data_IF_050635315095
#
_entry.id   IF_050635315095
#
_cell.length_a   1.000
_cell.length_b   1.000
_cell.length_c   1.000
_cell.angle_alpha   90.00
_cell.angle_beta   90.00
_cell.angle_gamma   90.00
#
_symmetry.space_group_name_H-M   'P 1'
#
loop_
_entity.id
_entity.type
_entity.pdbx_description
1 polymer ?
#
# COMPACT_ATOMS: atom_id res chain seq x y z
N UNK A 1 -13.79 -22.59 -4.29
CA UNK A 1 -12.90 -24.31 -4.13
C UNK A 1 -12.62 -23.78 -2.79
N UNK A 2 -13.58 -23.84 -2.21
CA UNK A 2 -12.61 -23.70 -0.17
C UNK A 2 -11.24 -24.05 0.51
N UNK A 3 -10.49 -23.10 -0.27
CA UNK A 3 -8.63 -23.27 0.00
C UNK A 3 -8.75 -21.98 0.28
N UNK A 4 -9.87 -21.95 2.08
CA UNK A 4 -9.71 -20.22 2.74
C UNK A 4 -7.79 -19.87 3.32
N UNK A 5 -7.03 -21.02 3.66
CA UNK A 5 -5.98 -20.66 3.99
C UNK A 5 -4.97 -20.80 2.81
N UNK A 6 -5.24 -21.39 1.75
CA UNK A 6 -4.02 -20.68 0.65
C UNK A 6 -4.44 -19.35 0.06
N UNK A 7 -5.54 -18.82 0.39
CA UNK A 7 -6.01 -17.87 -0.36
C UNK A 7 -5.59 -16.44 1.18
N UNK A 8 -5.78 -17.47 2.04
CA UNK A 8 -4.64 -16.14 3.12
C UNK A 8 -3.51 -15.94 2.87
N UNK A 9 -2.74 -16.91 3.00
CA UNK A 9 -1.34 -17.25 2.70
C UNK A 9 -0.84 -16.23 1.57
N UNK A 10 -1.29 -16.64 0.62
CA UNK A 10 -1.09 -15.44 -0.87
C UNK A 10 -1.61 -13.93 -0.76
N UNK A 11 -2.53 -13.88 0.43
CA UNK A 11 -2.68 -12.30 0.81
C UNK A 11 -1.60 -12.05 1.30
N UNK A 12 -1.02 -12.94 2.68
CA UNK A 12 0.00 -12.26 3.68
C UNK A 12 1.37 -12.48 2.56
N UNK A 13 1.44 -13.05 1.54
CA UNK A 13 2.64 -13.16 0.47
C UNK A 13 2.88 -11.48 -0.25
N UNK A 14 2.02 -10.62 0.07
CA UNK A 14 1.54 -9.67 -0.88
C UNK A 14 1.60 -8.34 0.41
N UNK A 15 1.12 -8.43 1.43
CA UNK A 15 0.97 -7.49 2.61
C UNK A 15 1.40 -8.25 3.98
N UNK A 16 1.98 -7.49 5.21
CA UNK A 16 1.81 -8.13 6.86
C UNK A 16 0.14 -7.38 7.08
N UNK A 17 -0.07 -6.47 6.45
CA UNK A 17 -0.95 -5.45 7.00
C UNK A 17 -2.77 -5.84 6.38
N UNK A 18 -3.14 -6.73 6.52
CA UNK A 18 -4.30 -7.04 5.81
C UNK A 18 -5.17 -6.56 6.35
N UNK A 19 -5.70 -7.42 7.39
CA UNK A 19 -6.19 -6.30 8.63
C UNK A 19 -6.25 -4.53 8.57
N UNK A 20 -5.16 -4.47 9.02
CA UNK A 20 -4.82 -2.75 9.50
C UNK A 20 -5.19 -1.81 8.53
N UNK A 21 -4.54 -2.15 7.56
CA UNK A 21 -4.38 -1.75 5.80
C UNK A 21 -5.61 -2.14 5.24
N UNK A 22 -5.64 -2.94 4.64
CA UNK A 22 -7.30 -3.25 3.50
C UNK A 22 -7.79 -3.38 4.03
N UNK A 23 -8.46 -4.00 5.08
CA UNK A 23 -9.27 -3.86 6.01
C UNK A 23 -9.76 -2.83 6.62
N UNK A 24 -9.10 -1.57 7.10
CA UNK A 24 -9.83 -0.56 8.29
C UNK A 24 -9.60 0.65 7.52
N UNK A 25 -8.52 0.79 7.11
CA UNK A 25 -8.26 2.75 6.93
C UNK A 25 -7.90 2.52 4.92
N UNK A 26 -7.79 1.63 4.46
CA UNK A 26 -7.48 1.55 3.16
C UNK A 26 -8.89 1.81 2.51
N UNK A 27 -8.90 2.93 1.17
CA UNK A 27 -10.60 3.77 0.75
C UNK A 27 -10.47 2.24 -0.18
N UNK A 28 -9.84 1.18 -0.72
CA UNK A 28 -10.19 -0.08 -1.21
C UNK A 28 -10.55 0.61 -3.03
N UNK A 29 -9.84 1.41 -3.05
CA UNK A 29 -9.31 1.32 -4.87
C UNK A 29 -9.92 0.49 -5.77
N UNK A 30 -9.04 -0.99 -4.95
CA UNK A 30 -9.39 -2.45 -6.23
C UNK A 30 -10.62 -2.63 -6.00
N UNK A 31 -11.56 -2.03 -5.18
CA UNK A 31 -13.53 -2.61 -4.97
C UNK A 31 -13.71 -1.43 -6.16
N UNK A 32 -13.27 0.08 -6.14
CA UNK A 32 -13.55 0.63 -7.01
C UNK A 32 -13.73 0.32 -8.68
N UNK A 33 -12.10 -0.08 -8.71
CA UNK A 33 -11.71 -0.78 -10.08
C UNK A 33 -12.27 -2.24 -10.61
N UNK A 34 -12.89 -3.42 -9.54
CA UNK A 34 -13.32 -4.67 -9.42
C UNK A 34 -14.15 -5.10 -10.96
N UNK A 35 -13.85 -5.65 -11.87
CA UNK A 35 -14.93 -6.08 -12.99
C UNK A 35 -16.11 -6.22 -12.07
N UNK A 36 -16.43 -7.30 -11.12
CA UNK A 36 -17.18 -7.51 -10.64
C UNK A 36 -18.61 -6.18 -10.73
N UNK A 37 -18.34 -5.02 -10.33
CA UNK A 37 -19.13 -4.21 -10.29
C UNK A 37 -19.60 -3.75 -11.34
N UNK A 38 -19.45 -4.16 -12.40
CA UNK A 38 -19.94 -3.61 -13.94
C UNK A 38 -21.02 -4.87 -14.18
N UNK A 39 -21.28 -5.35 -13.16
CA UNK A 39 -22.36 -6.62 -13.36
C UNK A 39 -23.37 -6.70 -12.44
N UNK A 40 -23.00 -6.44 -10.93
CA UNK A 40 -23.65 -6.27 -10.06
C UNK A 40 -23.02 -5.14 -9.25
N UNK A 41 -22.56 -5.79 -8.03
CA UNK A 41 -21.56 -4.94 -6.95
C UNK A 41 -20.34 -5.62 -6.79
N UNK A 42 -19.49 -4.81 -6.83
CA UNK A 42 -17.93 -5.19 -6.26
C UNK A 42 -17.83 -6.18 -5.27
N UNK A 43 -16.45 -7.05 -5.21
CA UNK A 43 -15.97 -7.91 -3.93
C UNK A 43 -15.70 -7.27 -2.63
N UNK A 44 -16.10 -7.32 -2.09
CA UNK A 44 -15.58 -7.03 -0.58
C UNK A 44 -13.95 -7.35 -0.41
N UNK A 45 -13.62 -6.29 -0.79
CA UNK A 45 -11.63 -7.38 -0.79
C UNK A 45 -11.77 -6.74 0.42
N UNK A 46 -11.87 -5.33 1.03
CA UNK A 46 -11.32 -5.07 2.42
C UNK A 46 -12.06 -5.79 3.58
N UNK A 47 -13.03 -6.20 3.76
CA UNK A 47 -13.56 -7.38 4.43
C UNK A 47 -12.72 -8.94 4.37
N UNK A 48 -12.22 -9.10 2.86
CA UNK A 48 -11.48 -10.15 3.01
C UNK A 48 -10.19 -10.13 3.80
N UNK A 49 -9.80 -9.00 3.75
CA UNK A 49 -8.24 -8.56 4.27
C UNK A 49 -8.57 -8.37 5.60
N UNK A 50 -9.61 -7.92 6.00
CA UNK A 50 -9.89 -8.14 7.76
C UNK A 50 -9.82 -9.42 8.34
N UNK A 51 -10.67 -10.37 7.23
CA UNK A 51 -10.77 -12.07 7.61
C UNK A 51 -9.36 -12.57 7.95
N UNK A 52 -8.02 -12.00 6.91
CA UNK A 52 -7.02 -12.28 7.50
C UNK A 52 -6.19 -11.49 8.56
N UNK A 53 -6.72 -10.90 9.14
CA UNK A 53 -5.52 -9.94 10.46
C UNK A 53 -5.26 -10.62 11.18
N UNK A 54 -5.95 -12.19 11.57
CA UNK A 54 -5.09 -12.96 12.70
C UNK A 54 -4.85 -14.55 12.59
N UNK A 55 -4.24 -14.07 11.12
CA UNK A 55 -3.82 -15.78 10.57
C UNK A 55 -2.31 -16.04 11.24
N UNK A 56 -1.91 -16.81 11.41
CA UNK A 56 -0.79 -17.33 11.65
C UNK A 56 0.23 -17.65 10.50
N UNK A 57 1.47 -17.49 10.48
CA UNK A 57 2.61 -17.80 9.63
C UNK A 57 3.36 -18.34 10.36
N UNK A 58 4.25 -19.85 9.58
CA UNK A 58 5.34 -20.81 10.55
C UNK A 58 6.34 -19.84 9.91
N UNK A 59 7.41 -19.21 11.19
CA UNK A 59 8.90 -18.79 10.15
C UNK A 59 9.38 -20.02 9.28
N UNK A 60 10.08 -19.60 8.18
CA UNK A 60 10.89 -19.86 7.21
C UNK A 60 12.17 -21.07 7.77
N UNK A 61 11.55 -22.23 7.42
CA UNK A 61 12.73 -23.21 7.64
C UNK A 61 14.57 -23.73 7.45
N UNK A 62 14.17 -22.40 6.66
CA UNK A 62 15.50 -22.45 6.01
C UNK A 62 16.19 -21.10 6.54
N UNK A 63 17.51 -20.73 7.09
CA UNK A 63 18.29 -19.84 7.31
C UNK A 63 19.46 -19.17 6.24
N UNK A 64 19.64 -18.26 6.18
CA UNK A 64 20.47 -17.58 4.71
C UNK A 64 21.71 -17.05 5.55
N UNK A 65 21.33 -16.80 6.84
CA UNK A 65 23.16 -16.12 7.32
C UNK A 65 22.90 -14.53 7.00
N UNK A 66 22.20 -13.79 6.39
CA UNK A 66 22.33 -12.63 5.99
C UNK A 66 21.79 -11.92 6.91
N UNK A 67 22.39 -10.55 7.16
CA UNK A 67 21.95 -9.90 7.94
C UNK A 67 21.70 -8.25 7.64
N UNK A 68 20.18 -7.52 7.73
CA UNK A 68 19.37 -6.91 7.38
C UNK A 68 18.97 -5.49 8.50
N UNK A 69 19.69 -4.49 8.32
CA UNK A 69 19.49 -3.28 9.23
C UNK A 69 18.49 -2.50 8.61
N UNK A 70 16.97 -2.36 9.16
CA UNK A 70 15.81 -1.78 8.74
C UNK A 70 15.85 -0.29 9.52
N UNK A 71 16.06 0.93 9.10
CA UNK A 71 15.77 2.08 9.93
C UNK A 71 14.45 2.61 9.64
N UNK A 72 13.53 2.61 10.70
CA UNK A 72 12.05 2.69 10.28
C UNK A 72 11.18 1.41 10.47
N UNK A 73 10.18 1.56 11.50
CA UNK A 73 9.49 0.51 12.01
C UNK A 73 7.87 1.10 11.30
N UNK A 74 7.77 1.67 10.64
CA UNK A 74 6.29 2.37 10.01
C UNK A 74 6.48 1.21 8.84
N UNK A 75 5.38 1.24 7.96
CA UNK A 75 3.84 0.35 7.13
C UNK A 75 5.54 -0.45 5.95
N UNK A 76 6.32 0.79 5.40
CA UNK A 76 7.61 0.49 4.46
C UNK A 76 8.42 -0.49 4.88
N UNK A 77 8.91 -0.17 6.25
CA UNK A 77 10.13 -0.59 6.44
C UNK A 77 9.56 -2.69 7.02
N UNK A 78 8.66 -2.21 7.57
CA UNK A 78 8.02 -3.85 8.73
C UNK A 78 7.18 -4.68 7.28
N UNK A 79 6.75 -4.15 5.61
CA UNK A 79 6.86 -4.48 4.80
C UNK A 79 8.21 -5.23 4.18
N UNK A 80 8.97 -4.62 4.06
CA UNK A 80 10.81 -4.96 3.64
C UNK A 80 10.52 -5.96 4.63
N UNK A 81 10.83 -5.85 5.82
CA UNK A 81 10.98 -6.95 7.01
C UNK A 81 10.56 -8.36 6.90
N UNK A 82 9.03 -7.85 6.60
CA UNK A 82 8.66 -9.08 6.80
C UNK A 82 8.74 -9.88 5.14
N UNK A 83 9.53 -9.42 3.93
CA UNK A 83 9.39 -9.91 2.86
C UNK A 83 11.09 -10.52 2.78
N UNK A 84 11.70 -10.09 3.70
CA UNK A 84 12.95 -10.56 3.95
C UNK A 84 13.18 -11.75 4.97
N UNK A 85 12.41 -11.53 6.13
CA UNK A 85 12.23 -12.48 7.36
C UNK A 85 11.69 -13.78 6.88
N UNK A 86 10.92 -13.74 6.05
CA UNK A 86 10.14 -14.74 5.72
C UNK A 86 11.43 -15.96 4.34
N UNK A 87 11.96 -14.92 3.50
CA UNK A 87 13.30 -15.84 2.99
C UNK A 87 14.35 -16.63 3.71
N UNK A 88 14.02 -16.05 4.81
CA UNK A 88 15.43 -16.61 6.09
C UNK A 88 16.26 -15.73 6.34
N UNK A 89 16.40 -14.32 6.23
CA UNK A 89 17.07 -13.35 6.01
C UNK A 89 17.63 -13.06 7.78
N UNK A 90 17.91 -12.52 8.55
CA UNK A 90 17.81 -12.31 10.18
C UNK A 90 17.97 -10.76 9.91
N UNK A 91 16.47 -10.49 10.19
CA UNK A 91 16.10 -8.91 10.48
C UNK A 91 16.02 -8.36 11.25
N UNK A 92 16.74 -6.91 11.51
CA UNK A 92 16.39 -6.13 12.92
C UNK A 92 16.09 -4.83 12.61
N UNK A 93 15.16 -4.76 12.85
CA UNK A 93 13.95 -3.23 12.32
C UNK A 93 14.42 -2.35 13.82
N UNK A 94 14.81 -0.94 13.29
CA UNK A 94 15.04 0.02 14.97
C UNK A 94 14.04 1.23 13.73
N UNK A 95 13.82 1.98 15.49
CA UNK A 95 12.63 2.66 15.39
C UNK A 95 13.03 3.74 16.61
N UNK A 96 12.79 5.41 16.32
CA UNK A 96 12.76 6.14 17.30
C UNK A 96 11.54 6.35 18.53
N UNK A 97 10.50 6.19 18.47
CA UNK A 97 9.25 5.54 18.62
C UNK A 97 9.65 4.58 19.91
N UNK A 98 8.83 4.78 20.52
CA UNK A 98 8.58 3.51 21.92
C UNK A 98 7.85 2.35 20.88
N UNK A 99 6.82 2.64 20.38
CA UNK A 99 5.92 1.30 19.95
C UNK A 99 6.12 0.99 18.31
N UNK A 100 6.09 0.19 17.61
CA UNK A 100 6.74 0.01 16.21
C UNK A 100 5.36 -0.01 15.65
N UNK A 101 4.99 0.40 14.04
CA UNK A 101 4.25 0.43 13.74
C UNK A 101 3.73 1.82 12.61
N UNK A 102 4.98 2.93 12.84
CA UNK A 102 5.11 4.32 12.44
C UNK A 102 3.65 4.97 12.50
N UNK A 103 3.21 5.56 11.35
CA UNK A 103 1.75 6.50 11.49
C UNK A 103 0.76 5.46 11.86
N UNK A 104 0.80 4.21 11.35
CA UNK A 104 -0.32 3.26 11.77
C UNK A 104 -0.48 3.36 12.99
N UNK A 105 0.46 3.34 14.16
CA UNK A 105 0.14 3.47 15.36
C UNK A 105 0.17 4.92 16.39
N UNK A 106 1.34 5.62 15.34
CA UNK A 106 1.13 7.02 15.96
C UNK A 106 0.03 8.36 15.41
N UNK A 107 -0.44 7.97 14.44
CA UNK A 107 -1.26 9.04 13.85
C UNK A 107 -2.58 8.40 13.39
N UNK A 108 -3.01 7.57 12.95
CA UNK A 108 -4.39 6.88 12.27
C UNK A 108 -5.20 7.32 13.89
N UNK A 109 -6.60 7.54 13.70
CA UNK A 109 -7.03 7.57 14.90
C UNK A 109 -7.48 6.23 15.27
N UNK A 110 -7.54 5.74 16.51
CA UNK A 110 -8.14 4.79 17.27
C UNK A 110 -9.81 4.35 16.79
N UNK A 111 -10.13 5.15 16.78
CA UNK A 111 -11.62 4.63 15.98
C UNK A 111 -11.59 4.52 14.17
N UNK A 112 -10.54 4.69 13.81
CA UNK A 112 -10.05 4.07 12.25
C UNK A 112 -9.65 2.68 12.14
N UNK A 113 -8.93 2.61 13.16
CA UNK A 113 -7.80 1.33 13.29
C UNK A 113 -8.10 0.96 15.12
N UNK A 114 -8.37 -0.31 15.20
CA UNK A 114 -8.48 -0.97 16.36
C UNK A 114 -7.27 -1.54 16.80
N UNK A 115 -6.55 -0.90 17.70
CA UNK A 115 -5.12 -1.59 18.02
C UNK A 115 -5.11 -2.74 17.97
N UNK A 116 -5.94 -3.56 18.73
CA UNK A 116 -5.52 -5.33 18.60
C UNK A 116 -5.48 -6.19 16.91
N UNK A 117 -5.68 -5.01 15.96
CA UNK A 117 -5.60 -5.68 14.61
C UNK A 117 -4.10 -5.26 14.09
N UNK A 118 -3.68 -3.84 14.48
CA UNK A 118 -2.22 -3.72 14.37
C UNK A 118 -1.20 -4.34 15.26
N UNK A 119 -1.74 -5.12 16.77
CA UNK A 119 -0.79 -5.76 17.50
C UNK A 119 -0.70 -7.08 17.26
N UNK A 120 -1.98 -7.50 16.62
CA UNK A 120 -1.62 -9.22 15.82
C UNK A 120 -0.78 -9.12 15.01
N UNK A 121 -0.79 -8.01 13.85
CA UNK A 121 -0.14 -8.09 12.48
C UNK A 121 0.75 -7.88 12.94
N UNK A 122 1.70 -6.82 13.96
CA UNK A 122 3.01 -6.67 14.52
C UNK A 122 3.92 -8.39 15.00
N UNK A 123 2.67 -8.90 15.67
CA UNK A 123 3.36 -9.93 16.95
C UNK A 123 3.32 -11.39 15.45
N UNK A 124 2.77 -11.22 14.24
CA UNK A 124 2.98 -12.34 13.01
C UNK A 124 3.99 -12.00 12.61
N UNK A 125 4.48 -10.19 12.55
CA UNK A 125 5.97 -10.17 11.35
C UNK A 125 7.02 -10.50 12.92
N UNK A 126 6.66 -10.17 13.82
CA UNK A 126 7.55 -10.60 15.18
C UNK A 126 8.07 -12.40 15.02
N UNK A 127 6.95 -13.52 14.78
CA UNK A 127 7.06 -14.87 14.87
C UNK A 127 7.98 -15.26 13.51
N UNK A 128 7.83 -14.60 12.37
CA UNK A 128 8.42 -15.19 11.25
C UNK A 128 10.25 -14.57 11.67
N UNK A 129 10.44 -13.85 12.60
CA UNK A 129 11.85 -13.96 13.61
C UNK A 129 12.57 -12.20 13.22
N UNK A 130 11.89 -11.25 12.59
CA UNK A 130 12.14 -10.06 12.52
C UNK A 130 11.85 -9.53 14.21
N UNK A 131 13.58 -8.82 14.43
CA UNK A 131 13.79 -8.46 15.66
C UNK A 131 13.11 -6.71 15.53
N UNK A 132 12.28 -6.33 17.07
CA UNK A 132 12.49 -4.56 16.73
C UNK A 132 12.94 -4.31 18.31
N UNK A 133 13.68 -3.19 17.61
CA UNK A 133 14.44 -2.21 18.79
C UNK A 133 13.86 -0.86 18.39
N UNK A 134 12.64 -0.80 19.44
CA UNK A 134 12.01 0.43 19.83
C UNK A 134 12.77 1.62 20.72
N UNK A 135 12.77 2.48 20.20
CA UNK A 135 12.94 4.07 21.36
C UNK A 135 14.49 4.02 20.20
N UNK A 136 14.87 3.69 19.71
CA UNK A 136 16.18 3.45 19.09
C UNK A 136 16.06 5.00 17.67
N UNK A 137 16.56 5.91 17.94
CA UNK A 137 16.91 6.98 17.64
C UNK A 137 18.32 6.69 16.83
N UNK A 138 18.40 6.76 15.30
CA UNK A 138 19.25 6.35 14.69
C UNK A 138 20.18 7.92 14.15
N UNK A 139 21.13 7.99 14.88
CA UNK A 139 22.10 9.48 14.21
C UNK A 139 23.11 8.89 13.07
N UNK A 140 23.84 9.38 13.01
CA UNK A 140 25.11 9.34 12.29
C UNK A 140 26.45 7.73 12.60
N UNK A 141 26.49 8.03 13.89
CA UNK A 141 27.03 7.11 14.04
C UNK A 141 26.23 5.71 14.37
N UNK A 142 25.53 5.99 14.67
CA UNK A 142 24.48 4.41 15.19
C UNK A 142 24.31 3.99 13.32
N UNK A 143 24.21 4.63 12.50
CA UNK A 143 23.64 4.56 11.53
C UNK A 143 24.92 3.80 10.56
N UNK A 144 26.32 4.40 11.04
CA UNK A 144 27.79 3.18 10.49
C UNK A 144 27.36 2.10 11.83
N UNK A 145 27.39 2.29 12.26
CA UNK A 145 27.53 0.89 13.24
C UNK A 145 26.53 -0.58 12.79
N UNK A 146 25.07 -0.03 12.47
CA UNK A 146 24.44 -0.85 11.38
C UNK A 146 24.27 -1.10 10.09
N UNK A 147 25.17 -0.25 9.52
CA UNK A 147 25.90 -0.76 8.20
C UNK A 147 27.07 -1.44 8.29
N UNK A 148 28.04 -1.46 9.26
CA UNK A 148 29.31 -2.17 8.99
C UNK A 148 28.18 -3.46 10.13
N UNK A 149 27.32 -3.69 10.95
CA UNK A 149 27.07 -4.88 11.65
C UNK A 149 25.87 -5.41 10.26
N UNK A 150 25.65 -4.79 9.24
CA UNK A 150 24.24 -5.89 8.18
C UNK A 150 25.32 -6.43 7.03
N UNK A 151 24.32 -7.42 6.09
CA UNK A 151 24.86 -7.17 4.68
C UNK A 151 24.31 -5.95 4.00
N UNK A 152 23.39 -5.50 4.25
CA UNK A 152 22.75 -4.80 3.18
C UNK A 152 21.48 -3.67 5.20
N UNK A 153 21.65 -2.39 4.47
CA UNK A 153 20.70 -1.39 5.07
C UNK A 153 19.25 -0.76 4.17
N UNK A 154 18.33 -0.72 4.82
CA UNK A 154 17.21 0.15 4.44
C UNK A 154 16.92 0.88 5.19
N UNK A 155 16.50 2.33 4.68
CA UNK A 155 15.88 3.74 5.03
C UNK A 155 14.86 3.63 5.31
N UNK A 156 13.61 3.52 6.17
CA UNK A 156 12.57 3.66 6.24
C UNK A 156 11.87 4.84 6.79
N UNK A 157 12.39 5.76 6.90
CA UNK A 157 11.77 6.76 8.30
C UNK A 157 10.58 7.09 7.95
N UNK A 158 10.05 7.26 6.57
CA UNK A 158 9.03 7.95 6.52
C UNK A 158 9.13 9.51 6.52
N UNK A 159 7.77 10.01 6.05
CA UNK A 159 7.68 11.35 7.00
C UNK A 159 7.35 11.28 7.67
N UNK A 160 8.69 12.24 8.86
CA UNK A 160 8.40 12.42 10.03
C UNK A 160 8.23 13.89 10.58
N UNK A 161 8.38 14.81 9.70
CA UNK A 161 8.19 16.53 9.63
C UNK A 161 7.34 17.32 9.37
N UNK A 162 6.24 17.79 9.92
CA UNK A 162 5.71 18.56 9.37
C UNK A 162 6.07 19.62 8.40
N UNK A 163 5.11 19.72 7.39
CA UNK A 163 5.45 21.03 6.41
C UNK A 163 4.45 21.84 6.68
N UNK A 164 4.68 23.49 6.35
CA UNK A 164 3.98 24.65 6.97
C UNK A 164 4.86 25.35 5.83
N UNK A 165 4.35 26.45 5.55
CA UNK A 165 5.17 27.78 4.47
C UNK A 165 4.83 28.63 5.35
N UNK A 166 6.25 29.38 5.33
CA UNK A 166 6.37 30.68 6.09
C UNK A 166 5.27 31.66 6.25
N UNK A 167 3.86 31.45 6.50
CA UNK A 167 3.02 32.53 6.30
C UNK A 167 3.31 34.00 7.68
N UNK A 168 2.73 35.28 7.50
CA UNK A 168 3.29 35.93 8.91
C UNK A 168 2.16 35.00 9.49
N UNK A 169 2.57 34.90 11.20
CA UNK A 169 2.18 34.85 12.04
C UNK A 169 2.10 33.14 12.65
N UNK A 170 3.08 31.97 11.92
CA UNK A 170 3.60 30.81 11.90
C UNK A 170 3.69 30.52 13.25
N UNK A 171 4.61 31.57 14.22
CA UNK A 171 4.19 30.90 15.23
C UNK A 171 2.81 31.12 16.14
N UNK A 172 2.01 31.02 15.52
CA UNK A 172 0.50 30.58 16.29
C UNK A 172 0.08 29.28 15.82
N UNK A 173 0.79 28.38 14.75
CA UNK A 173 0.23 26.72 14.17
C UNK A 173 0.67 26.05 15.36
N UNK A 174 -0.26 24.96 15.41
CA UNK A 174 -0.34 24.01 16.12
C UNK A 174 0.12 22.47 14.71
N UNK A 175 1.12 21.87 14.75
CA UNK A 175 1.76 21.10 14.26
C UNK A 175 0.54 19.87 13.97
N UNK A 176 0.15 19.13 12.76
CA UNK A 176 -1.62 18.24 12.82
C UNK A 176 -0.35 17.10 13.29
N UNK A 177 0.76 16.77 12.83
CA UNK A 177 1.49 15.39 13.19
C UNK A 177 1.50 15.22 14.55
N UNK A 178 2.02 16.08 15.38
CA UNK A 178 2.37 16.06 16.49
C UNK A 178 1.62 16.08 17.61
N UNK A 179 -0.19 16.66 17.10
CA UNK A 179 -1.38 16.97 17.55
C UNK A 179 -1.97 15.17 17.57
N UNK A 180 -1.83 15.05 16.66
CA UNK A 180 -2.16 13.19 16.35
C UNK A 180 -1.32 12.49 17.52
N UNK A 181 -0.08 12.61 17.20
CA UNK A 181 0.58 11.31 17.58
C UNK A 181 0.42 12.00 19.49
N UNK A 182 -0.06 13.13 20.14
CA UNK A 182 -0.34 13.23 21.10
C UNK A 182 -1.68 12.01 21.64
N UNK A 183 -2.69 12.78 20.75
CA UNK A 183 -4.08 11.95 21.19
C UNK A 183 -3.64 10.30 21.04
N UNK A 184 -3.09 9.84 20.23
CA UNK A 184 -2.92 8.68 20.11
C UNK A 184 -2.11 8.04 21.10
N UNK A 185 -0.67 8.60 21.66
CA UNK A 185 -0.33 8.52 23.26
C UNK A 185 -1.46 8.62 24.50
N UNK A 186 -2.74 8.77 24.05
CA UNK A 186 -3.80 9.70 25.26
C UNK A 186 -3.57 10.89 26.11
N UNK A 187 -3.00 11.49 25.36
CA UNK A 187 -3.02 12.81 25.92
C UNK A 187 -4.03 13.05 25.89
N UNK A 188 -4.10 14.71 26.09
CA UNK A 188 -5.19 15.37 26.13
C UNK A 188 -4.26 16.74 25.64
N UNK A 189 -3.84 17.17 24.30
CA UNK A 189 -3.58 18.09 24.01
C UNK A 189 -4.67 19.59 24.05
N UNK A 190 -4.10 20.79 24.22
CA UNK A 190 -4.92 22.06 24.03
C UNK A 190 -5.62 21.87 22.97
N UNK A 191 -7.20 21.76 22.84
CA UNK A 191 -7.98 22.09 21.83
C UNK A 191 -8.78 22.91 21.63
N UNK A 192 -8.64 24.02 20.90
CA UNK A 192 -9.93 25.31 20.97
C UNK A 192 -11.04 25.04 20.79
N UNK A 193 -11.61 25.81 20.99
CA UNK A 193 -13.70 25.78 20.45
C UNK A 193 -14.07 25.67 18.95
N UNK A 194 -12.97 26.83 18.30
CA UNK A 194 -12.98 27.15 16.90
C UNK A 194 -11.61 26.47 16.00
N UNK A 195 -11.76 25.89 15.93
CA UNK A 195 -10.18 25.22 14.58
C UNK A 195 -10.63 25.46 13.64
N UNK A 196 -9.44 25.85 12.89
CA UNK A 196 -8.98 26.07 11.85
C UNK A 196 -8.28 24.57 10.95
N UNK A 197 -7.78 23.50 10.13
CA UNK A 197 -6.76 22.97 9.91
C UNK A 197 -6.71 23.52 8.38
N UNK A 198 -5.67 23.65 8.51
CA UNK A 198 -4.95 23.87 6.92
C UNK A 198 -4.43 22.79 6.28
N UNK A 199 -5.14 22.64 5.40
CA UNK A 199 -4.93 20.99 4.60
C UNK A 199 -6.12 19.82 4.54
N UNK A 200 -6.58 19.81 3.66
CA UNK A 200 -7.93 19.33 3.05
C UNK A 200 -7.44 17.72 2.60
N UNK A 201 -6.43 16.99 3.17
CA UNK A 201 -6.02 15.66 2.37
C UNK A 201 -6.41 15.00 3.68
N UNK A 202 -6.26 13.42 3.49
CA UNK A 202 -6.29 12.03 4.35
C UNK A 202 -5.96 12.96 6.12
N UNK A 203 -4.67 13.26 6.57
CA UNK A 203 -3.72 13.99 7.22
C UNK A 203 -4.64 14.68 7.91
N UNK A 204 -5.43 15.99 6.89
CA UNK A 204 -5.97 16.74 6.96
C UNK A 204 -7.65 16.41 8.24
N UNK A 205 -7.88 15.69 7.55
CA UNK A 205 -9.09 15.16 7.79
C UNK A 205 -8.99 14.15 9.62
N UNK A 206 -8.17 13.51 9.23
CA UNK A 206 -7.52 13.13 10.56
C UNK A 206 -7.65 13.41 11.75
N UNK A 207 -7.07 15.25 11.45
CA UNK A 207 -6.83 15.81 12.28
C UNK A 207 -8.05 16.71 12.79
N UNK A 208 -8.66 17.15 11.91
CA UNK A 208 -10.29 17.24 12.00
C UNK A 208 -10.93 16.59 12.87
N UNK A 209 -10.78 15.48 12.82
CA UNK A 209 -11.64 14.57 13.68
C UNK A 209 -10.96 14.24 15.10
N UNK A 210 -9.62 14.35 15.37
CA UNK A 210 -8.99 14.47 16.57
C UNK A 210 -9.72 15.63 17.11
N UNK A 211 -9.86 17.45 16.53
CA UNK A 211 -10.75 18.15 17.04
C UNK A 211 -11.21 17.68 17.58
N UNK A 212 -12.80 17.55 16.71
CA UNK A 212 -13.51 17.30 17.52
C UNK A 212 -14.01 16.05 18.54
N UNK A 213 -12.67 14.96 18.58
CA UNK A 213 -12.48 14.18 20.00
C UNK A 213 -12.27 14.99 21.04
N UNK A 214 -11.44 16.02 20.82
CA UNK A 214 -10.77 16.34 21.50
C UNK A 214 -11.66 17.53 22.45
N UNK A 215 -12.61 18.22 21.63
CA UNK A 215 -13.73 18.57 22.49
C UNK A 215 -13.89 19.96 21.92
N UNK A 216 -13.23 20.30 20.44
CA UNK A 216 -13.81 21.42 19.59
C UNK A 216 -15.00 21.45 19.08
N UNK A 217 -15.95 22.41 19.13
CA UNK A 217 -17.48 23.02 18.98
C UNK A 217 -17.75 23.11 17.64
N UNK A 218 -16.46 23.78 16.58
CA UNK A 218 -16.04 23.49 15.41
C UNK A 218 -15.15 23.76 14.73
N UNK A 219 -15.08 22.86 13.36
CA UNK A 219 -13.91 23.14 12.69
C UNK A 219 -14.02 22.85 11.01
N UNK A 220 -13.03 23.92 10.87
CA UNK A 220 -13.44 24.61 9.46
C UNK A 220 -11.54 23.67 8.97
N UNK A 221 -11.82 22.67 7.46
CA UNK A 221 -10.73 22.70 6.90
C UNK A 221 -10.63 23.86 6.04
N UNK A 222 -9.38 24.41 5.33
CA UNK A 222 -9.25 24.78 4.45
C UNK A 222 -8.04 24.63 3.07
N UNK A 223 -8.44 24.43 2.10
CA UNK A 223 -7.04 24.31 1.23
C UNK A 223 -7.35 25.30 -0.14
N UNK A 224 -6.02 24.78 -0.85
CA UNK A 224 -5.58 25.60 -1.73
C UNK A 224 -6.33 25.12 -3.39
N UNK A 225 -6.72 23.77 -3.35
CA UNK A 225 -7.22 22.82 -4.60
C UNK A 225 -8.32 22.04 -3.63
N UNK A 226 -9.47 21.44 -4.55
CA UNK A 226 -10.45 20.04 -4.60
C UNK A 226 -9.81 19.35 -2.82
N UNK A 227 -10.42 19.46 -2.10
CA UNK A 227 -9.68 18.51 -0.94
C UNK A 227 -9.39 16.90 -1.95
N UNK A 228 -8.20 16.52 -1.18
CA UNK A 228 -7.56 15.59 -1.88
C UNK A 228 -7.80 14.11 -0.95
N UNK A 229 -8.30 14.49 0.56
CA UNK A 229 -9.14 13.30 1.22
C UNK A 229 -9.64 12.20 0.45
N UNK A 230 -9.76 11.12 0.86
CA UNK A 230 -11.05 9.99 0.19
C UNK A 230 -12.71 10.66 0.46
N UNK A 231 -13.36 10.49 -0.29
CA UNK A 231 -14.78 10.55 -0.01
C UNK A 231 -15.11 10.15 1.29
N UNK A 232 -15.05 8.82 1.33
CA UNK A 232 -15.38 8.21 2.89
C UNK A 232 -15.22 9.40 4.11
N UNK A 233 -13.86 9.66 4.14
CA UNK A 233 -13.31 10.63 5.06
C UNK A 233 -13.86 12.24 5.47
N UNK A 234 -13.97 12.42 4.17
CA UNK A 234 -14.98 13.94 3.95
C UNK A 234 -15.91 13.54 4.35
N UNK A 235 -17.06 12.80 4.12
CA UNK A 235 -18.18 12.74 4.41
C UNK A 235 -18.78 12.24 6.07
N UNK A 236 -17.45 11.72 6.10
CA UNK A 236 -17.45 11.60 7.85
C UNK A 236 -17.19 12.72 8.71
N UNK A 237 -16.44 13.49 8.03
CA UNK A 237 -16.06 15.01 8.82
C UNK A 237 -17.35 16.11 8.45
N UNK A 238 -18.12 15.68 7.33
CA UNK A 238 -19.33 16.44 7.19
C UNK A 238 -20.44 16.32 8.19
N UNK A 239 -20.68 14.90 8.13
CA UNK A 239 -21.33 14.19 9.14
C UNK A 239 -21.00 14.47 11.01
N UNK A 240 -20.10 15.18 11.28
CA UNK A 240 -19.88 15.53 12.22
C UNK A 240 -20.16 17.27 12.93
N UNK A 241 -20.31 17.99 11.00
CA UNK A 241 -21.02 19.17 10.85
C UNK A 241 -19.56 20.16 10.56
N UNK A 242 -18.32 19.25 10.34
CA UNK A 242 -17.38 20.40 9.83
C UNK A 242 -17.34 20.82 8.13
N UNK A 243 -16.83 21.65 8.22
CA UNK A 243 -17.11 22.13 6.57
C UNK A 243 -15.43 22.40 5.73
N UNK A 244 -15.59 22.41 4.63
CA UNK A 244 -14.20 22.19 4.00
C UNK A 244 -14.52 23.92 2.72
N UNK A 245 -13.20 24.38 3.00
CA UNK A 245 -13.44 25.73 2.36
C UNK A 245 -12.17 25.43 1.22
N UNK A 246 -12.70 25.83 -0.13
CA UNK A 246 -11.44 25.87 -0.85
C UNK A 246 -12.49 26.45 -2.45
N UNK A 247 -11.29 27.02 -2.97
CA UNK A 247 -10.15 27.20 -2.74
C UNK A 247 -9.92 28.64 -1.52
N UNK A 248 -9.05 28.05 -1.15
CA UNK A 248 -8.14 29.46 0.13
C UNK A 248 -7.22 29.40 0.28
N UNK A 249 -6.39 30.22 -0.08
CA UNK A 249 -4.98 30.82 0.14
C UNK A 249 -4.84 31.61 1.10
N UNK A 250 -4.17 30.42 2.42
CA UNK A 250 -3.82 31.44 3.66
C UNK A 250 -2.34 32.16 3.48
N UNK A 251 -2.85 33.46 3.90
CA UNK A 251 -1.90 34.43 3.73
C UNK A 251 -1.31 34.86 5.23
N UNK A 252 -1.91 34.76 6.22
CA UNK A 252 -1.60 35.21 7.49
C UNK A 252 -2.16 34.21 8.90
N UNK A 253 -2.47 34.30 9.64
CA UNK A 253 -2.17 33.75 10.88
C UNK A 253 -2.12 34.93 12.02
N UNK A 254 -3.18 34.85 12.82
CA UNK A 254 -3.31 35.06 14.08
C UNK A 254 -4.01 34.67 14.61
N UNK A 255 -3.96 34.89 16.50
CA UNK A 255 -5.11 34.27 17.55
C UNK A 255 -6.23 34.11 17.36
N UNK A 256 -7.03 35.15 16.74
CA UNK A 256 -8.30 35.32 16.48
C UNK A 256 -8.84 34.09 15.09
N UNK A 257 -7.32 33.96 14.21
CA UNK A 257 -8.03 32.94 13.06
C UNK A 257 -7.26 33.03 11.59
N UNK A 258 -7.68 32.85 10.80
CA UNK A 258 -6.63 32.66 9.28
C UNK A 258 -7.41 33.71 8.23
N UNK A 259 -6.52 34.77 7.57
CA UNK A 259 -6.69 35.19 6.83
C UNK A 259 -6.47 34.82 5.03
N UNK A 260 -6.94 34.28 4.56
CA UNK A 260 -6.93 34.05 2.93
C UNK A 260 -6.09 35.45 2.63
N UNK A 261 -5.90 35.08 0.83
CA UNK A 261 -4.94 36.07 0.02
C UNK A 261 -6.33 37.27 -0.33
N UNK A 262 -7.28 36.85 -0.79
CA UNK A 262 -8.33 37.44 -1.23
C UNK A 262 -9.46 37.75 -0.31
N UNK A 263 -8.59 38.43 0.94
CA UNK A 263 -9.23 39.57 2.40
C UNK A 263 -10.72 38.39 2.76
N UNK A 264 -10.55 37.44 2.43
CA UNK A 264 -11.30 36.54 3.68
C UNK A 264 -10.64 36.20 5.19
N UNK A 265 -11.35 36.10 5.92
CA UNK A 265 -11.30 35.96 7.46
C UNK A 265 -11.65 34.73 7.67
N UNK A 266 -11.43 33.88 8.44
CA UNK A 266 -12.29 32.57 9.42
C UNK A 266 -11.58 32.65 10.62
N UNK A 267 -12.67 32.87 11.60
CA UNK A 267 -12.45 32.76 13.14
C UNK A 267 -12.04 32.03 13.46
N UNK A 268 -11.43 31.39 14.58
CA UNK A 268 -10.27 30.80 15.26
C UNK A 268 -9.76 30.67 16.27
N UNK A 269 -10.00 29.89 16.90
CA UNK A 269 -8.73 30.27 18.45
C UNK A 269 -7.60 29.10 18.74
N UNK A 270 -7.76 28.26 17.41
CA UNK A 270 -6.95 27.61 17.16
C UNK A 270 -6.56 27.38 15.83
N UNK A 271 -5.37 27.13 15.00
CA UNK A 271 -4.98 26.70 13.65
C UNK A 271 -4.12 25.56 13.94
N UNK A 272 -4.53 24.48 13.22
CA UNK A 272 -3.43 23.32 13.09
C UNK A 272 -2.90 22.96 11.51
N UNK A 273 -2.01 23.25 11.36
CA UNK A 273 -1.70 22.51 9.83
C UNK A 273 -1.15 20.86 9.79
N UNK A 274 -1.71 20.89 8.92
CA UNK A 274 -1.71 19.55 8.06
C UNK A 274 -1.59 19.42 6.48
N UNK A 275 -0.05 20.03 6.17
CA UNK A 275 -0.22 19.86 4.51
C UNK A 275 0.78 19.01 4.10
N UNK A 276 1.51 17.98 4.48
CA UNK A 276 1.89 17.11 4.85
C UNK A 276 3.38 17.17 5.09
N UNK A 277 4.09 15.61 5.07
CA UNK A 277 5.36 15.62 6.05
C UNK A 277 6.48 15.91 4.89
N UNK A 278 7.64 15.59 5.50
CA UNK A 278 8.84 15.24 4.80
C UNK A 278 9.93 14.51 5.67
N UNK A 279 10.65 13.50 5.19
CA UNK A 279 11.32 12.95 5.52
C UNK A 279 12.97 13.46 6.37
N UNK A 280 13.28 13.14 7.56
CA UNK A 280 14.27 13.73 8.17
C UNK A 280 15.62 12.76 7.99
N UNK A 281 16.40 12.95 7.13
CA UNK A 281 17.11 12.51 6.68
C UNK A 281 19.06 12.37 7.24
N UNK A 282 19.21 13.53 8.18
CA UNK A 282 20.64 14.19 8.75
C UNK A 282 21.73 12.56 9.65
N UNK A 283 21.19 11.64 9.50
CA UNK A 283 22.19 10.52 9.66
C UNK A 283 22.85 10.07 8.34
N UNK A 284 22.38 10.28 7.47
CA UNK A 284 23.18 9.81 6.02
C UNK A 284 24.16 10.43 5.58
N UNK A 285 25.16 10.19 5.11
CA UNK A 285 26.52 10.69 4.81
C UNK A 285 26.24 12.05 3.71
N UNK A 286 26.73 12.78 3.55
CA UNK A 286 26.72 14.08 2.61
C UNK A 286 27.43 14.13 1.59
N UNK A 287 28.94 13.34 1.73
CA UNK A 287 29.63 12.72 0.80
C UNK A 287 29.54 11.57 -0.32
N UNK A 288 28.94 10.66 0.06
CA UNK A 288 28.67 9.64 -0.77
C UNK A 288 27.75 9.66 -2.06
N UNK A 289 27.59 10.86 -2.47
CA UNK A 289 27.02 10.55 -3.76
C UNK A 289 25.47 11.01 -3.39
N UNK A 290 24.46 10.59 -2.34
CA UNK A 290 23.41 10.76 -2.26
C UNK A 290 22.49 12.00 -3.16
N UNK A 291 21.60 11.09 -3.83
CA UNK A 291 20.62 12.62 -4.44
C UNK A 291 19.36 12.81 -4.11
N UNK A 292 18.99 14.00 -4.21
CA UNK A 292 17.57 14.49 -2.73
C UNK A 292 16.78 15.09 -3.70
N UNK A 293 15.47 15.42 -4.02
CA UNK A 293 14.68 15.92 -4.81
C UNK A 293 14.22 16.62 -3.27
N UNK A 294 13.90 18.16 -3.70
CA UNK A 294 13.72 19.45 -3.42
C UNK A 294 14.80 19.12 -2.18
N UNK A 295 15.59 18.83 -1.34
CA UNK A 295 16.62 18.80 -0.28
C UNK A 295 15.83 18.02 0.59
N UNK A 296 15.09 17.19 0.28
CA UNK A 296 14.45 16.31 1.21
C UNK A 296 14.17 15.02 0.90
N UNK A 297 13.52 14.69 -0.23
CA UNK A 297 13.61 13.29 -0.73
C UNK A 297 14.25 12.89 -1.26
N UNK A 298 14.53 11.30 -1.04
CA UNK A 298 15.68 10.51 -1.46
C UNK A 298 15.54 10.00 -3.00
N UNK A 299 16.44 10.50 -3.70
CA UNK A 299 16.44 10.01 -5.31
C UNK A 299 17.48 8.61 -5.59
N UNK A 300 16.79 7.25 -5.59
CA UNK A 300 16.91 5.69 -5.25
C UNK A 300 17.34 5.59 -6.90
N UNK A 301 18.11 4.80 -7.26
CA UNK A 301 18.73 4.05 -8.55
C UNK A 301 17.63 2.92 -9.34
N UNK A 302 17.28 2.60 -10.31
CA UNK A 302 16.39 1.85 -10.07
C UNK A 302 15.74 0.53 -9.26
N UNK A 303 16.96 -0.04 -8.65
CA UNK A 303 16.99 -1.17 -7.72
C UNK A 303 16.60 -0.44 -6.13
N UNK A 304 16.15 0.81 -6.12
CA UNK A 304 16.29 1.43 -4.96
C UNK A 304 17.29 1.26 -4.31
N UNK A 305 18.34 1.35 -4.19
CA UNK A 305 20.06 1.31 -4.11
C UNK A 305 19.93 3.48 -3.84
N UNK A 306 20.36 3.88 -2.52
CA UNK A 306 20.86 5.34 -2.59
C UNK A 306 22.43 5.13 -2.65
N UNK A 307 23.34 4.39 -2.03
CA UNK A 307 24.70 4.15 -2.50
C UNK A 307 24.80 2.55 -2.09
N UNK A 308 26.15 1.87 -2.06
CA UNK A 308 26.45 0.48 -2.05
C UNK A 308 25.80 0.04 -0.51
N UNK A 309 25.13 -1.40 -0.69
CA UNK A 309 24.72 -1.76 0.74
C UNK A 309 23.79 -0.83 1.09
N UNK A 310 23.12 0.11 0.68
CA UNK A 310 22.45 0.91 0.87
C UNK A 310 20.69 1.56 0.25
N UNK A 311 19.29 0.42 0.38
CA UNK A 311 18.65 0.70 -0.02
C UNK A 311 17.53 1.82 0.59
N UNK A 312 16.32 1.98 0.06
CA UNK A 312 15.03 2.88 0.17
C UNK A 312 13.73 2.62 0.40
N UNK A 313 13.07 2.95 0.93
CA UNK A 313 11.57 2.67 0.70
C UNK A 313 10.47 3.54 1.58
N UNK A 314 9.51 3.83 0.83
CA UNK A 314 8.19 4.48 1.41
C UNK A 314 8.54 5.91 1.02
N UNK A 315 7.86 6.76 2.18
CA UNK A 315 7.83 7.95 2.09
C UNK A 315 9.16 9.09 2.15
N UNK A 316 9.53 8.30 2.21
CA UNK A 316 11.67 8.66 2.16
C UNK A 316 11.86 9.58 0.62
N UNK A 317 11.10 8.48 -0.26
CA UNK A 317 11.22 8.87 -1.62
C UNK A 317 10.36 9.79 -1.86
N UNK A 318 9.28 9.60 -1.82
CA UNK A 318 8.07 10.40 -2.04
C UNK A 318 6.61 10.52 -1.29
N UNK A 319 6.09 10.89 -0.72
CA UNK A 319 4.68 11.03 0.29
C UNK A 319 3.58 9.94 -0.80
N UNK A 320 2.65 9.03 -0.42
CA UNK A 320 2.34 7.67 -0.92
C UNK A 320 1.33 7.49 0.10
N UNK A 321 0.21 6.38 -0.01
CA UNK A 321 -0.70 6.21 0.47
C UNK A 321 -0.25 4.88 1.31
N UNK A 322 -0.61 4.37 2.49
CA UNK A 322 -0.29 3.09 2.88
C UNK A 322 0.07 2.10 2.19
N UNK A 323 -1.16 1.77 1.09
CA UNK A 323 -0.89 0.48 0.15
C UNK A 323 0.72 0.89 -1.11
N UNK A 324 0.57 2.37 -0.84
CA UNK A 324 2.05 2.64 -1.83
C UNK A 324 3.02 2.17 -1.00
N UNK A 325 3.27 2.23 -0.05
CA UNK A 325 4.58 2.25 1.38
C UNK A 325 4.45 0.58 1.56
N UNK A 326 3.37 -0.21 1.89
CA UNK A 326 3.77 -2.00 1.20
C UNK A 326 4.26 -2.24 -0.01
N UNK A 327 3.62 -1.71 -0.94
CA UNK A 327 4.64 -1.90 -2.32
C UNK A 327 5.74 -1.47 -2.77
N UNK A 328 6.41 -0.44 -2.11
CA UNK A 328 7.88 0.01 -2.09
C UNK A 328 8.89 -0.56 -1.03
N UNK A 329 7.96 -1.45 0.20
CA UNK A 329 8.71 -2.28 0.93
C UNK A 329 9.00 -3.60 0.47
N UNK A 330 7.85 -3.89 -0.66
CA UNK A 330 8.19 -5.13 -1.02
C UNK A 330 8.81 -5.47 -2.03
N UNK A 331 8.89 -4.09 -3.41
CA UNK A 331 10.37 -3.63 -3.89
C UNK A 331 11.41 -4.15 -3.08
N UNK A 332 11.78 -3.17 -2.05
CA UNK A 332 13.23 -2.97 -1.81
C UNK A 332 13.43 -4.26 -1.15
N UNK A 333 12.62 -5.06 -0.91
CA UNK A 333 13.09 -6.43 -0.64
C UNK A 333 13.70 -7.26 -1.39
N UNK A 334 12.96 -7.17 -2.74
CA UNK A 334 13.09 -8.16 -3.52
C UNK A 334 14.91 -7.75 -4.35
N UNK A 335 15.31 -6.03 -4.42
CA UNK A 335 16.24 -5.74 -4.66
C UNK A 335 17.37 -6.11 -3.77
N UNK A 336 17.17 -6.10 -2.40
CA UNK A 336 18.14 -6.56 -0.98
C UNK A 336 18.21 -7.96 -1.15
N UNK A 337 17.34 -8.73 -1.50
CA UNK A 337 17.67 -10.09 -1.54
C UNK A 337 18.67 -10.34 -2.74
N UNK A 338 18.57 -10.21 -3.58
CA UNK A 338 19.44 -10.32 -5.21
C UNK A 338 20.72 -9.84 -4.49
N UNK A 339 20.71 -8.51 -3.88
CA UNK A 339 22.05 -7.96 -3.50
C UNK A 339 23.22 -8.90 -2.66
N UNK A 340 22.25 -8.99 -1.64
CA UNK A 340 22.80 -9.41 -0.48
C UNK A 340 23.53 -11.05 -0.68
N UNK A 341 22.39 -12.44 -1.88
CA UNK A 341 22.73 -12.85 -2.12
C UNK A 341 23.48 -13.35 -3.24
N UNK A 342 24.17 -12.34 -3.81
CA UNK A 342 25.33 -12.43 -5.03
C UNK A 342 24.26 -12.42 -6.13
N UNK A 343 23.46 -11.90 -6.42
CA UNK A 343 22.20 -12.49 -7.73
C UNK A 343 22.41 -11.16 -8.54
N UNK A 344 22.34 -11.36 -10.08
CA UNK A 344 22.51 -10.57 -10.57
C UNK A 344 20.97 -9.17 -10.73
N UNK A 345 21.23 -8.17 -10.42
CA UNK A 345 19.97 -7.74 -10.19
C UNK A 345 18.89 -8.07 -11.47
N UNK A 346 17.94 -8.02 -10.94
CA UNK A 346 16.64 -8.09 -11.71
C UNK A 346 15.65 -7.48 -12.02
N UNK A 347 15.30 -7.10 -13.01
CA UNK A 347 14.26 -6.10 -12.17
C UNK A 347 12.89 -6.93 -11.36
N UNK A 348 11.66 -5.68 -10.66
CA UNK A 348 10.67 -6.37 -9.78
C UNK A 348 9.78 -7.29 -10.57
N UNK A 349 9.38 -8.33 -10.65
CA UNK A 349 8.70 -9.12 -11.88
C UNK A 349 7.23 -8.31 -11.34
N UNK A 350 6.32 -8.19 -12.53
CA UNK A 350 5.37 -7.50 -13.21
C UNK A 350 4.41 -8.71 -13.20
N UNK A 351 3.76 -8.89 -13.06
CA UNK A 351 2.28 -10.02 -13.45
C UNK A 351 1.00 -9.28 -14.87
N UNK A 352 1.30 -10.14 -15.47
CA UNK A 352 0.69 -9.81 -17.00
C UNK A 352 -0.45 -9.60 -16.31
N UNK A 353 -0.89 -8.13 -17.14
CA UNK A 353 -2.61 -7.72 -16.65
C UNK A 353 -3.24 -8.35 -17.87
N UNK A 354 -4.64 -8.84 -17.65
CA UNK A 354 -5.72 -9.39 -18.83
C UNK A 354 -5.98 -8.18 -18.45
N UNK A 355 -6.70 -7.42 -20.08
CA UNK A 355 -7.70 -6.35 -19.92
C UNK A 355 -8.95 -6.76 -19.86
N UNK A 356 -9.78 -6.03 -18.71
CA UNK A 356 -11.21 -6.40 -18.81
C UNK A 356 -12.38 -6.54 -19.84
N UNK A 357 -11.95 -6.04 -21.16
CA UNK A 357 -12.24 -6.04 -22.13
C UNK A 357 -12.73 -7.50 -22.58
N UNK A 358 -11.86 -8.27 -22.34
CA UNK A 358 -11.73 -9.32 -22.62
C UNK A 358 -12.38 -10.86 -21.86
N UNK A 359 -13.12 -10.27 -21.00
CA UNK A 359 -14.12 -10.93 -19.75
C UNK A 359 -15.01 -10.82 -20.10
N UNK A 360 -15.80 -12.05 -20.28
CA UNK A 360 -17.39 -12.62 -20.53
C UNK A 360 -18.23 -11.92 -19.66
N UNK A 361 -18.64 -11.10 -19.30
CA UNK A 361 -19.52 -10.70 -18.47
C UNK A 361 -20.80 -11.40 -18.26
N UNK A 362 -21.07 -11.74 -19.52
CA UNK A 362 -22.87 -12.39 -20.01
C UNK A 362 -22.74 -13.86 -18.94
N UNK A 363 -21.44 -14.92 -19.25
CA UNK A 363 -21.26 -15.63 -18.45
C UNK A 363 -21.50 -16.22 -17.07
N UNK A 364 -21.50 -14.82 -16.40
CA UNK A 364 -21.99 -13.96 -14.69
C UNK A 364 -23.50 -14.16 -13.93
N UNK A 365 -23.55 -14.50 -13.45
CA UNK A 365 -25.37 -14.17 -13.19
C UNK A 365 -24.91 -13.43 -12.24
N UNK A 366 -25.79 -12.55 -12.07
CA UNK A 366 -26.07 -11.25 -11.18
C UNK A 366 -26.66 -11.89 -9.38
N UNK A 367 -25.66 -11.37 -8.55
CA UNK A 367 -26.17 -12.31 -7.06
C UNK A 367 -25.52 -10.91 -6.15
N UNK A 368 -26.45 -10.54 -5.38
CA UNK A 368 -26.04 -9.56 -4.56
C UNK A 368 -25.33 -9.88 -3.16
N UNK A 369 -24.55 -9.29 -2.85
CA UNK A 369 -23.45 -9.82 -1.54
C UNK A 369 -24.09 -9.93 -0.40
N UNK A 370 -25.17 -9.07 -0.16
CA UNK A 370 -25.99 -8.78 0.81
C UNK A 370 -26.83 -10.19 1.65
N UNK A 371 -26.98 -11.22 0.18
CA UNK A 371 -27.44 -12.20 0.57
C UNK A 371 -26.81 -13.42 1.23
N UNK A 372 -25.08 -12.87 0.90
CA UNK A 372 -24.22 -14.04 1.63
C UNK A 372 -24.35 -14.00 3.00
N UNK A 373 -24.08 -12.93 3.64
CA UNK A 373 -24.68 -13.27 5.17
C UNK A 373 -23.24 -13.07 6.08
N UNK A 374 -22.32 -13.51 5.12
CA UNK A 374 -20.54 -13.91 5.39
C UNK A 374 -19.79 -13.24 4.41
N UNK A 375 -19.05 -12.31 4.88
CA UNK A 375 -17.77 -11.46 4.05
C UNK A 375 -16.60 -12.65 3.08
N UNK A 376 -16.41 -13.50 3.72
CA UNK A 376 -16.15 -14.51 3.39
C UNK A 376 -16.24 -15.15 2.00
N UNK A 377 -17.87 -15.36 1.81
CA UNK A 377 -18.47 -16.36 0.93
C UNK A 377 -18.32 -15.36 -0.07
N UNK A 378 -18.29 -13.86 -0.01
CA UNK A 378 -18.76 -13.00 -1.95
C UNK A 378 -17.34 -13.16 -2.13
N UNK A 379 -16.48 -13.92 -2.06
CA UNK A 379 -14.88 -14.78 -2.93
C UNK A 379 -16.03 -15.63 -4.53
N UNK A 380 -17.46 -15.90 -3.92
CA UNK A 380 -17.77 -16.93 -4.48
C UNK A 380 -18.35 -16.00 -6.29
N UNK A 381 -18.62 -15.04 -5.82
CA UNK A 381 -19.07 -14.13 -6.69
C UNK A 381 -17.80 -13.29 -7.83
N UNK A 382 -16.49 -13.76 -7.55
CA UNK A 382 -15.61 -13.09 -7.95
C UNK A 382 -15.48 -13.68 -9.70
N UNK A 383 -15.18 -12.76 -10.50
CA UNK A 383 -15.01 -13.74 -11.67
C UNK A 383 -13.75 -13.76 -12.59
N UNK A 384 -12.77 -13.58 -11.57
CA UNK A 384 -11.42 -13.90 -11.54
C UNK A 384 -10.61 -13.38 -12.68
N UNK A 385 -10.88 -11.73 -13.03
CA UNK A 385 -10.84 -11.05 -14.14
C UNK A 385 -8.85 -10.79 -14.08
N UNK A 386 -8.22 -11.53 -13.00
CA UNK A 386 -6.80 -11.39 -13.07
C UNK A 386 -5.95 -12.75 -13.41
N UNK A 387 -6.88 -13.91 -13.30
CA UNK A 387 -6.21 -15.33 -13.80
C UNK A 387 -6.95 -16.35 -14.18
N UNK A 388 -6.77 -17.79 -14.31
CA UNK A 388 -7.72 -18.77 -14.78
C UNK A 388 -8.60 -19.01 -13.75
N UNK A 389 -10.17 -19.44 -13.75
CA UNK A 389 -10.47 -20.07 -12.99
C UNK A 389 -10.81 -21.22 -12.96
N UNK A 390 -10.15 -22.08 -13.80
CA UNK A 390 -9.93 -24.08 -14.55
C UNK A 390 -11.60 -24.22 -14.75
N UNK A 391 -12.35 -23.89 -15.41
CA UNK A 391 -13.21 -24.04 -15.75
C UNK A 391 -13.43 -25.17 -16.91
N UNK A 392 -12.08 -25.28 -17.22
CA UNK A 392 -11.66 -26.35 -18.56
C UNK A 392 -12.57 -26.10 -19.97
N UNK A 393 -13.28 -24.77 -20.20
CA UNK A 393 -13.54 -24.58 -21.44
C UNK A 393 -12.79 -24.52 -22.63
N UNK A 394 -11.47 -24.28 -22.25
CA UNK A 394 -11.01 -23.72 -23.35
C UNK A 394 -10.20 -25.53 -23.69
N UNK A 395 -9.99 -26.14 -22.87
CA UNK A 395 -9.30 -27.53 -23.09
C UNK A 395 -10.56 -28.49 -23.71
N UNK A 396 -11.99 -28.53 -23.37
CA UNK A 396 -13.06 -29.64 -24.05
C UNK A 396 -13.66 -28.75 -25.42
N UNK A 397 -12.94 -27.15 -25.19
CA UNK A 397 -13.57 -26.91 -26.73
C UNK A 397 -12.41 -26.96 -28.13
N UNK A 398 -11.16 -27.44 -27.45
CA UNK A 398 -9.96 -27.02 -28.31
C UNK A 398 -10.56 -28.56 -29.49
N UNK A 399 -10.64 -28.39 -30.83
CA UNK A 399 -10.82 -29.40 -31.83
C UNK A 399 -9.96 -30.49 -32.23
N UNK A 400 -8.52 -29.35 -31.99
CA UNK A 400 -7.13 -30.61 -32.16
C UNK A 400 -6.86 -30.67 -30.96
N UNK A 401 -7.41 -30.88 -29.54
CA UNK A 401 -7.01 -31.35 -28.30
C UNK A 401 -5.22 -30.78 -27.90
N UNK A 402 -5.22 -29.36 -28.35
CA UNK A 402 -3.70 -28.69 -28.04
C UNK A 402 -3.27 -28.42 -27.05
N UNK A 403 -4.52 -28.07 -26.20
CA UNK A 403 -4.75 -27.29 -24.79
C UNK A 403 -4.23 -28.95 -23.60
N UNK A 404 -3.76 -28.51 -23.19
CA UNK A 404 -3.25 -29.63 -21.58
C UNK A 404 -3.38 -28.80 -20.43
N UNK A 405 -4.12 -29.00 -19.34
CA UNK A 405 -3.31 -28.69 -18.02
C UNK A 405 -2.81 -29.12 -17.43
N UNK A 406 -1.55 -28.67 -17.04
CA UNK A 406 -0.21 -29.11 -16.10
C UNK A 406 -0.36 -28.73 -14.48
N UNK A 407 -0.45 -29.17 -13.77
CA UNK A 407 -0.63 -29.67 -12.18
C UNK A 407 1.00 -28.98 -11.49
N UNK A 408 1.33 -28.01 -10.77
CA UNK A 408 2.64 -27.87 -10.39
C UNK A 408 2.69 -28.47 -9.42
N UNK A 409 3.58 -28.25 -8.65
CA UNK A 409 4.17 -29.02 -7.21
C UNK A 409 3.37 -28.34 -6.31
N UNK A 410 3.18 -27.00 -6.30
CA UNK A 410 2.53 -26.58 -5.05
C UNK A 410 1.01 -26.25 -5.34
N UNK A 411 0.68 -27.36 -6.05
CA UNK A 411 -0.97 -26.93 -6.08
C UNK A 411 -1.43 -26.09 -7.16
N UNK A 412 -0.79 -25.07 -7.56
CA UNK A 412 -0.92 -24.26 -8.56
C UNK A 412 -1.27 -24.99 -10.18
N UNK A 413 -2.16 -24.45 -11.30
CA UNK A 413 -1.89 -25.01 -12.81
C UNK A 413 -1.76 -24.19 -13.46
N UNK A 414 -1.39 -24.77 -14.43
CA UNK A 414 -1.28 -23.49 -15.76
C UNK A 414 -2.07 -24.47 -16.97
N UNK A 415 -2.42 -24.05 -18.01
CA UNK A 415 -3.07 -24.59 -19.48
C UNK A 415 -2.22 -23.75 -20.60
N UNK A 416 -1.65 -24.56 -21.48
CA UNK A 416 -0.41 -24.50 -21.72
C UNK A 416 -1.09 -24.99 -23.63
N UNK A 417 -0.78 -24.13 -24.50
CA UNK A 417 -0.96 -24.39 -25.79
C UNK A 417 0.11 -25.60 -26.36
N UNK A 418 -0.15 -26.83 -26.82
CA UNK A 418 0.99 -27.41 -27.72
C UNK A 418 1.22 -26.60 -29.41
N UNK A 419 2.10 -25.58 -29.52
CA UNK A 419 2.50 -25.27 -30.88
C UNK A 419 2.50 -25.76 -32.28
N UNK A 420 2.19 -27.52 -31.87
CA UNK A 420 2.71 -28.24 -33.07
C UNK A 420 1.44 -28.64 -33.61
N UNK A 421 0.16 -28.55 -32.58
CA UNK A 421 -1.21 -29.09 -32.58
C UNK A 421 -2.07 -28.43 -32.60
N UNK A 422 -1.41 -26.99 -32.11
CA UNK A 422 -2.84 -25.63 -32.17
C UNK A 422 -2.65 -25.44 -34.08
N UNK A 423 -3.99 -24.86 -34.54
CA UNK A 423 -4.45 -24.13 -35.99
C UNK A 423 -4.60 -22.87 -35.81
N UNK A 424 -4.48 -22.20 -34.85
CA UNK A 424 -5.05 -20.88 -34.51
C UNK A 424 -6.25 -20.70 -34.94
N UNK A 425 -7.15 -21.35 -34.49
CA UNK A 425 -8.83 -21.51 -34.69
C UNK A 425 -9.48 -20.34 -33.95
N UNK A 426 -8.48 -19.81 -32.51
CA UNK A 426 -9.23 -18.73 -31.77
C UNK A 426 -10.19 -19.29 -31.12
N UNK A 427 -10.85 -20.72 -30.75
CA UNK A 427 -11.97 -20.82 -30.06
C UNK A 427 -12.36 -21.03 -28.51
N UNK A 428 -10.16 -21.10 -28.19
CA UNK A 428 -10.23 -21.48 -26.60
C UNK A 428 -10.15 -19.42 -26.07
N UNK A 429 -9.67 -19.21 -27.24
CA UNK A 429 -10.00 -17.17 -26.92
C UNK A 429 -11.77 -17.11 -26.34
N UNK A 430 -12.23 -17.17 -27.24
CA UNK A 430 -13.57 -16.87 -27.52
C UNK A 430 -14.33 -17.69 -26.63
N UNK A 431 -14.16 -18.78 -26.11
CA UNK A 431 -14.90 -19.55 -24.79
C UNK A 431 -14.71 -19.30 -23.29
N UNK A 432 -13.34 -18.40 -23.48
CA UNK A 432 -12.61 -18.21 -21.90
C UNK A 432 -13.30 -17.18 -21.55
N UNK A 433 -14.27 -17.65 -20.70
CA UNK A 433 -15.21 -16.65 -19.47
C UNK A 433 -14.43 -15.26 -18.85
N UNK A 434 -13.01 -15.52 -18.30
CA UNK A 434 -11.62 -14.66 -18.33
C UNK A 434 -10.93 -13.77 -18.93
N UNK A 435 -11.16 -14.63 -19.91
CA UNK A 435 -10.35 -14.07 -21.27
C UNK A 435 -8.83 -13.94 -21.11
N UNK A 436 -8.36 -14.81 -20.65
CA UNK A 436 -7.05 -15.44 -20.40
C UNK A 436 -6.67 -15.85 -22.18
N UNK A 437 -7.02 -16.26 -22.78
CA UNK A 437 -6.48 -16.31 -24.01
C UNK A 437 -6.34 -15.26 -24.92
N UNK A 438 -5.50 -15.17 -25.75
CA UNK A 438 -5.16 -14.07 -26.58
C UNK A 438 -4.64 -14.70 -28.01
N UNK A 439 -5.32 -14.38 -28.95
CA UNK A 439 -4.62 -14.77 -30.28
C UNK A 439 -3.77 -13.43 -30.75
N UNK A 440 -2.18 -14.33 -31.10
CA UNK A 440 -1.45 -13.32 -31.84
C UNK A 440 -1.09 -13.72 -32.81
N UNK A 441 -0.78 -12.84 -34.04
CA UNK A 441 -0.10 -13.06 -35.30
C UNK A 441 1.58 -13.77 -35.17
N UNK A 442 1.72 -14.88 -35.32
CA UNK A 442 2.95 -15.25 -35.62
C UNK A 442 3.59 -15.51 -37.13
N UNK A 443 4.33 -14.35 -37.59
CA UNK A 443 4.64 -14.47 -38.28
C UNK A 443 5.64 -15.67 -39.48
N UNK A 444 6.48 -15.93 -38.05
CA UNK A 444 6.97 -17.21 -38.24
C UNK A 444 6.55 -18.95 -38.53
N UNK A 445 5.25 -19.06 -38.30
CA UNK A 445 4.64 -19.89 -38.30
C UNK A 445 2.84 -19.80 -39.38
N UNK A 446 2.90 -18.80 -39.78
CA UNK A 446 2.34 -18.96 -41.08
C UNK A 446 2.36 -19.65 -42.21
N UNK A 447 1.17 -20.53 -41.65
CA UNK A 447 1.53 -22.22 -43.07
C UNK A 447 1.40 -20.80 -44.34
N UNK A 448 2.61 -21.66 -45.52
CA UNK A 448 2.13 -21.27 -46.86
C UNK A 448 1.18 -22.00 -47.13
N UNK A 449 -0.57 -21.71 -47.12
CA UNK A 449 -1.13 -22.65 -48.45
C UNK A 449 -1.12 -21.95 -49.27
N UNK A 450 -0.05 -22.95 -49.88
CA UNK A 450 -0.62 -22.74 -51.58
C UNK A 450 -1.55 -22.79 -51.59
N UNK A 451 -2.09 -21.97 -52.16
CA UNK A 451 -3.54 -21.80 -53.40
C UNK A 451 -2.99 -22.45 -54.69
N UNK A 452 -3.10 -23.57 -54.12
CA UNK A 452 -3.07 -24.55 -55.32
C UNK A 452 -4.40 -24.78 -56.10
N UNK A 453 -5.09 -24.07 -56.67
CA UNK A 453 -6.17 -23.71 -57.32
C UNK A 453 -5.26 -23.98 -59.01
N UNK A 454 -5.21 -25.22 -59.49
CA UNK A 454 -4.98 -25.74 -60.48
C UNK A 454 -6.58 -26.05 -61.09
N UNK A 455 -6.90 -25.40 -62.40
CA UNK A 455 -7.77 -25.11 -63.88
C UNK A 455 -7.70 -26.90 -63.36
#
# INVERSE_FOLDING_TARGET
MGRLEDAIQLELDYTPFPGSVCGSVCPNPCMDACTRGSIDEPIQIGDLGYSSAFAKVEPPKTKTGKKIGIIGGGVAGLSTAWQLARKGHDVTVYDDADHIGGKLEQVIPRGRLAHELLESELKRIESVGVQFVPGCKVDREKFDKIREASDAVVVATGGTKSRFFPWEGVEHLTMGLEYLKAINRGEHPKTGKKVVVIGAGNSGMDTCRGAYEMGAESVIAVDVQKPAAFAKEIAYFEGLGGKIVWPFFTSKITPEGVYGNDGRFIEADQVIVSIGEEPVLDFLPEDEGIEYFRKSWLVPKKDLSIMDGVFTAGDTIKPGRLTDAIGSGRKAAWFVDQYVMGKPAQPFPEKPQIPAERLSKAYFDKCHHCQLGDPVSDHTRCVSCGTCRDCKMCLESCPEKAITRIEKEDGSWEYVSDPNRCIGCGICAGVCPCGVWSIEDNPEKIPMYSTGAKA
#
